data_IF_823574601930
#
_entry.id   IF_823574601930
#
_cell.length_a   1.000
_cell.length_b   1.000
_cell.length_c   1.000
_cell.angle_alpha   90.00
_cell.angle_beta   90.00
_cell.angle_gamma   90.00
#
_symmetry.space_group_name_H-M   'P 1'
#
loop_
_entity.id
_entity.type
_entity.pdbx_description
1 polymer ?
#
# COMPACT_ATOMS: atom_id res chain seq x y z
N UNK A 1 -0.92 1.83 -19.78
CA UNK A 1 -1.89 1.25 -19.20
C UNK A 1 -1.76 0.86 -17.75
N UNK A 2 -3.14 1.12 -16.99
CA UNK A 2 -2.94 0.82 -16.08
C UNK A 2 -3.29 -0.89 -15.59
N UNK A 3 -2.80 -0.93 -14.44
CA UNK A 3 -3.08 -2.29 -14.14
C UNK A 3 -4.60 -2.54 -13.25
N UNK A 4 -4.92 -4.04 -13.91
CA UNK A 4 -6.31 -4.23 -13.00
C UNK A 4 -5.97 -4.71 -11.86
N UNK A 5 -7.62 -4.75 -11.45
CA UNK A 5 -7.94 -4.90 -9.70
C UNK A 5 -6.92 -6.24 -9.23
N UNK A 6 -7.16 -7.56 -10.28
CA UNK A 6 -5.89 -8.93 -10.37
C UNK A 6 -4.32 -8.16 -10.20
N UNK A 7 -4.13 -7.03 -11.04
CA UNK A 7 -2.53 -7.01 -11.17
C UNK A 7 -2.24 -5.93 -10.36
N UNK A 8 -2.82 -5.15 -9.58
CA UNK A 8 -3.15 -4.41 -8.47
C UNK A 8 -3.10 -4.90 -6.93
N UNK A 9 -3.72 -6.38 -6.61
CA UNK A 9 -3.09 -6.85 -5.87
C UNK A 9 -2.24 -7.78 -5.80
N UNK A 10 -2.05 -8.20 -6.95
CA UNK A 10 -0.29 -9.19 -6.97
C UNK A 10 0.86 -8.31 -6.98
N UNK A 11 0.59 -6.73 -7.11
CA UNK A 11 1.59 -6.35 -6.97
C UNK A 11 1.92 -5.67 -5.57
N UNK A 12 0.90 -5.22 -5.07
CA UNK A 12 0.87 -4.83 -3.64
C UNK A 12 1.71 -6.13 -2.79
N UNK A 13 0.98 -7.33 -2.89
CA UNK A 13 1.43 -8.27 -2.18
C UNK A 13 2.93 -8.56 -2.18
N UNK A 14 3.40 -8.89 -3.72
CA UNK A 14 4.87 -8.73 -3.85
C UNK A 14 5.87 -7.60 -3.56
N UNK A 15 5.04 -6.67 -3.37
CA UNK A 15 6.03 -5.56 -3.04
C UNK A 15 6.40 -5.46 -1.12
N UNK A 16 4.86 -6.18 -0.53
CA UNK A 16 5.17 -6.05 0.94
C UNK A 16 5.84 -7.57 0.96
N UNK A 17 5.46 -8.72 0.50
CA UNK A 17 6.39 -9.59 0.71
C UNK A 17 7.85 -9.42 0.52
N UNK A 18 8.53 -8.72 -0.31
CA UNK A 18 9.69 -8.12 -0.51
C UNK A 18 10.35 -7.59 0.58
N UNK A 19 9.32 -6.42 1.11
CA UNK A 19 10.31 -6.11 2.59
C UNK A 19 9.49 -7.19 4.15
N UNK A 20 8.95 -8.14 3.50
CA UNK A 20 8.67 -8.68 4.57
C UNK A 20 7.66 -8.25 5.64
N UNK A 21 6.64 -7.40 4.67
CA UNK A 21 5.46 -7.31 5.27
C UNK A 21 4.89 -8.12 5.36
N UNK A 22 3.74 -8.51 6.19
CA UNK A 22 2.21 -9.18 5.97
C UNK A 22 0.82 -8.55 5.87
N UNK A 23 0.24 -8.30 5.19
CA UNK A 23 -0.70 -7.57 4.87
C UNK A 23 -1.96 -8.64 5.16
N UNK A 24 -3.28 -8.30 6.13
CA UNK A 24 -4.02 -9.32 5.79
C UNK A 24 -4.86 -9.02 4.49
N UNK A 25 -5.50 -9.58 4.15
CA UNK A 25 -6.36 -10.09 2.82
C UNK A 25 -6.96 -9.37 2.20
N UNK A 26 -8.17 -8.95 3.66
CA UNK A 26 -9.00 -8.04 4.07
C UNK A 26 -8.50 -6.54 3.65
N UNK A 27 -7.17 -6.17 4.10
CA UNK A 27 -6.61 -4.88 4.24
C UNK A 27 -6.11 -4.64 2.55
N UNK A 28 -5.64 -5.79 2.22
CA UNK A 28 -4.89 -5.46 0.13
C UNK A 28 -6.25 -5.30 -0.55
N UNK A 29 -7.46 -5.81 -0.08
CA UNK A 29 -8.85 -5.54 -0.89
C UNK A 29 -8.64 -4.01 -0.77
N UNK A 30 -8.99 -3.55 0.69
CA UNK A 30 -9.36 -2.47 0.82
C UNK A 30 -8.19 -1.28 0.52
N UNK A 31 -6.64 -1.82 0.20
CA UNK A 31 -5.74 -0.64 -0.01
C UNK A 31 -5.82 -0.71 -2.63
N UNK A 32 -6.84 -1.89 -2.57
CA UNK A 32 -6.58 -1.80 -3.95
C UNK A 32 -7.77 -0.99 -4.33
N UNK A 33 -8.92 -0.87 -4.06
CA UNK A 33 -10.14 -0.14 -3.84
C UNK A 33 -10.06 1.15 -3.91
N UNK A 34 -8.34 1.83 -3.38
CA UNK A 34 -8.38 3.36 -3.28
C UNK A 34 -7.46 3.55 -4.26
N UNK A 35 -6.02 2.60 -4.40
CA UNK A 35 -4.84 3.25 -4.29
C UNK A 35 -4.73 3.82 -5.77
N UNK A 36 -3.93 5.08 -6.18
CA UNK A 36 -4.15 5.12 -7.59
C UNK A 36 -3.19 3.82 -8.41
N UNK A 37 -4.27 3.79 -9.37
CA UNK A 37 -3.46 2.52 -10.14
C UNK A 37 -2.23 2.78 -11.22
N UNK A 38 -1.49 3.10 -11.37
CA UNK A 38 -0.22 3.10 -11.62
C UNK A 38 0.91 2.17 -10.74
N UNK A 39 1.97 1.65 -11.97
CA UNK A 39 3.15 1.33 -10.93
C UNK A 39 3.88 1.74 -10.22
N UNK A 40 3.89 2.98 -10.48
CA UNK A 40 5.09 3.55 -8.99
C UNK A 40 4.13 4.52 -8.28
N UNK A 41 2.55 4.61 -8.56
CA UNK A 41 1.90 4.79 -7.04
C UNK A 41 1.94 3.44 -6.05
N UNK A 42 1.70 2.55 -6.87
CA UNK A 42 1.26 1.56 -6.15
C UNK A 42 2.91 0.48 -5.20
N UNK A 43 3.94 1.00 -5.74
CA UNK A 43 5.51 0.97 -5.47
C UNK A 43 5.78 1.97 -4.43
N UNK A 44 5.48 3.05 -4.68
CA UNK A 44 5.73 4.10 -3.57
C UNK A 44 4.53 3.90 -2.33
N UNK A 45 3.62 3.42 -2.05
CA UNK A 45 2.72 3.61 -1.25
C UNK A 45 3.03 2.36 -0.51
N UNK A 46 3.72 1.09 -1.22
CA UNK A 46 4.27 0.31 -0.51
C UNK A 46 5.53 0.69 0.45
N UNK A 47 6.94 1.59 -0.06
CA UNK A 47 7.74 1.83 0.27
C UNK A 47 7.43 3.12 1.26
N UNK A 48 6.07 3.98 0.94
CA UNK A 48 5.38 4.34 2.00
C UNK A 48 5.28 4.02 3.36
N UNK A 49 4.39 2.96 3.88
CA UNK A 49 3.75 2.22 4.36
C UNK A 49 5.09 1.45 5.37
N UNK A 50 6.05 1.06 4.71
CA UNK A 50 6.95 0.30 5.09
C UNK A 50 8.03 1.31 5.94
N UNK A 51 8.26 2.62 5.41
CA UNK A 51 9.09 3.38 6.00
C UNK A 51 8.45 4.27 7.24
N UNK A 52 7.09 4.24 7.13
CA UNK A 52 6.67 4.72 8.30
C UNK A 52 6.09 4.03 9.68
N UNK A 53 5.89 2.42 9.27
CA UNK A 53 5.85 1.87 9.99
C UNK A 53 7.14 1.42 11.44
N UNK A 54 8.28 1.58 10.19
CA UNK A 54 9.98 1.50 11.14
C UNK A 54 9.72 2.39 11.68
N UNK A 55 9.53 3.96 11.44
CA UNK A 55 9.95 5.32 12.20
C UNK A 55 9.17 5.64 12.97
N UNK A 56 7.74 5.13 12.95
CA UNK A 56 6.79 5.25 14.43
C UNK A 56 6.77 3.99 14.96
N UNK A 57 7.61 2.87 14.80
CA UNK A 57 7.54 1.53 15.07
C UNK A 57 5.70 1.25 15.70
N UNK A 58 5.17 1.78 14.62
CA UNK A 58 3.76 1.11 14.59
C UNK A 58 3.09 0.05 14.15
N UNK A 59 2.42 -0.87 13.97
CA UNK A 59 1.57 -1.90 13.23
C UNK A 59 0.71 -1.46 12.58
N UNK A 60 0.54 -2.02 11.45
CA UNK A 60 -0.59 -1.32 10.47
C UNK A 60 -1.11 -1.80 10.26
N UNK A 61 -2.30 -0.74 10.64
CA UNK A 61 -3.80 -1.03 10.69
C UNK A 61 -4.35 -0.87 10.02
N UNK A 62 -5.80 -0.45 9.97
CA UNK A 62 -6.57 0.27 9.26
C UNK A 62 -6.32 1.72 9.18
N UNK A 63 -6.82 2.10 10.53
CA UNK A 63 -6.48 3.27 10.48
C UNK A 63 -5.38 3.79 9.90
N UNK A 64 -3.83 3.11 9.97
CA UNK A 64 -2.49 3.74 9.38
C UNK A 64 -2.83 3.61 7.70
N UNK A 65 -3.27 2.45 7.42
CA UNK A 65 -3.68 2.22 5.91
C UNK A 65 -4.33 3.52 5.52
N UNK A 66 -5.50 3.96 5.60
CA UNK A 66 -5.62 5.30 6.00
C UNK A 66 -5.27 6.53 5.62
N UNK A 67 -4.10 6.82 6.60
CA UNK A 67 -3.58 7.79 6.31
C UNK A 67 -2.41 8.17 5.32
N UNK A 68 -1.94 6.37 5.45
CA UNK A 68 -1.11 6.67 4.19
C UNK A 68 -1.96 6.76 2.65
N UNK A 69 -2.69 6.08 2.77
CA UNK A 69 -3.53 6.74 1.76
C UNK A 69 -3.48 8.21 1.03
N UNK A 70 -4.56 8.62 2.53
CA UNK A 70 -5.01 9.89 2.65
C UNK A 70 -3.15 10.85 1.97
N UNK A 71 -2.55 10.31 2.76
CA UNK A 71 -0.87 11.24 2.47
C UNK A 71 -0.01 11.40 1.05
N UNK A 72 -0.60 9.59 0.44
CA UNK A 72 -0.27 9.53 -1.32
C UNK A 72 -0.87 10.72 -1.82
N UNK A 73 -2.41 10.77 -1.63
CA UNK A 73 -3.41 11.59 -2.77
C UNK A 73 -2.78 13.32 -2.47
N UNK A 74 -2.66 13.89 -1.37
CA UNK A 74 -2.23 14.69 -1.10
C UNK A 74 -0.56 15.45 -1.61
N UNK A 75 -0.13 14.25 -2.45
CA UNK A 75 1.08 14.89 -2.97
C UNK A 75 0.91 15.14 -3.93
N UNK A 76 0.64 16.77 -4.29
CA UNK A 76 1.46 17.37 -5.36
C UNK A 76 0.60 18.39 -5.58
#
# INVERSE_FOLDING_TARGET
KEPDDTLVMALLLKYFNDRQIFIKHSNLDYIAARINRTYSSIYEFVNYVDHKSLVLNKKITRPFIDSALNKMEKTY
#
